data_IF_310093856783
#
_entry.id   IF_310093856783
#
_cell.length_a   1.000
_cell.length_b   1.000
_cell.length_c   1.000
_cell.angle_alpha   90.00
_cell.angle_beta   90.00
_cell.angle_gamma   90.00
#
_symmetry.space_group_name_H-M   'P 1'
#
loop_
_entity.id
_entity.type
_entity.pdbx_description
1 polymer ?
#
# COMPACT_ATOMS: atom_id res chain seq x y z
N UNK A 1 -4.25 -46.62 -27.17
CA UNK A 1 -4.44 -45.34 -26.51
C UNK A 1 -3.70 -44.91 -25.34
N UNK A 2 -2.68 -44.11 -26.10
CA UNK A 2 -1.52 -43.19 -24.79
C UNK A 2 -2.25 -42.10 -24.09
N UNK A 3 -2.34 -42.13 -22.98
CA UNK A 3 -3.40 -41.38 -21.96
C UNK A 3 -1.88 -40.02 -21.95
N UNK A 4 -2.09 -39.07 -22.74
CA UNK A 4 -1.37 -37.95 -22.79
C UNK A 4 -1.82 -37.01 -21.31
N UNK A 5 -1.62 -37.34 -20.61
CA UNK A 5 -1.97 -36.43 -19.45
C UNK A 5 -0.81 -34.85 -19.39
N UNK A 6 -1.57 -34.05 -19.55
CA UNK A 6 -0.67 -32.58 -19.53
C UNK A 6 -0.93 -31.89 -18.08
N UNK A 7 0.30 -32.08 -17.97
CA UNK A 7 0.97 -31.78 -16.53
C UNK A 7 0.33 -30.01 -16.30
N UNK A 8 0.39 -29.74 -15.54
CA UNK A 8 -0.45 -28.17 -15.10
C UNK A 8 1.28 -27.59 -15.00
N UNK A 9 1.03 -26.24 -15.43
CA UNK A 9 1.94 -25.29 -14.84
C UNK A 9 3.36 -26.00 -15.74
N UNK A 10 3.14 -26.71 -16.92
CA UNK A 10 4.84 -27.09 -17.34
C UNK A 10 4.89 -26.74 -18.50
N UNK A 11 5.46 -25.76 -18.78
CA UNK A 11 5.77 -25.42 -20.32
C UNK A 11 6.66 -26.26 -21.41
N UNK A 12 6.46 -26.51 -22.31
CA UNK A 12 7.81 -26.91 -23.47
C UNK A 12 8.40 -26.12 -23.77
N UNK A 13 9.80 -26.23 -23.98
CA UNK A 13 10.81 -25.44 -24.46
C UNK A 13 11.51 -26.55 -25.65
N UNK A 14 12.10 -25.25 -26.74
CA UNK A 14 12.25 -25.94 -28.17
C UNK A 14 13.92 -27.43 -27.61
N UNK A 15 14.01 -28.08 -28.19
CA UNK A 15 14.69 -29.42 -28.00
C UNK A 15 13.66 -30.07 -26.87
N UNK A 16 12.82 -30.19 -26.76
CA UNK A 16 11.87 -31.17 -25.53
C UNK A 16 12.44 -31.26 -24.14
N UNK A 17 12.70 -29.61 -23.98
CA UNK A 17 13.45 -29.57 -22.35
C UNK A 17 12.02 -28.76 -22.15
N UNK A 18 11.69 -29.19 -20.57
CA UNK A 18 10.31 -29.00 -19.54
C UNK A 18 10.46 -27.91 -18.72
N UNK A 19 10.04 -26.97 -18.48
CA UNK A 19 9.87 -26.17 -17.43
C UNK A 19 8.71 -26.06 -16.58
N UNK A 20 8.89 -25.61 -15.64
CA UNK A 20 7.81 -25.25 -14.31
C UNK A 20 7.52 -23.84 -14.22
N UNK A 21 6.81 -23.38 -14.71
CA UNK A 21 6.15 -21.96 -14.43
C UNK A 21 5.28 -21.83 -13.89
N UNK A 22 5.68 -20.99 -12.86
CA UNK A 22 3.98 -21.05 -11.64
C UNK A 22 3.77 -19.10 -11.54
N UNK A 23 3.22 -18.26 -11.58
CA UNK A 23 3.05 -17.11 -10.96
C UNK A 23 3.06 -17.26 -9.47
N UNK A 24 3.58 -16.43 -8.72
CA UNK A 24 2.94 -15.99 -7.62
C UNK A 24 2.02 -15.16 -7.13
N UNK A 25 1.12 -15.71 -6.04
CA UNK A 25 0.00 -14.37 -5.62
C UNK A 25 0.64 -12.78 -5.81
N UNK A 26 -0.53 -12.17 -5.91
CA UNK A 26 0.31 -10.23 -5.83
C UNK A 26 0.68 -10.07 -4.44
N UNK A 27 0.25 -10.43 -3.12
CA UNK A 27 0.87 -10.34 -1.83
C UNK A 27 2.35 -10.94 -1.70
N UNK A 28 2.53 -11.79 -2.22
CA UNK A 28 3.65 -12.80 -2.06
C UNK A 28 4.85 -12.55 -2.87
N UNK A 29 4.68 -12.32 -4.19
CA UNK A 29 5.20 -11.56 -5.70
C UNK A 29 5.48 -10.16 -4.98
N UNK A 30 4.84 -9.25 -4.00
CA UNK A 30 5.74 -8.26 -3.58
C UNK A 30 6.45 -8.48 -2.56
N UNK A 31 5.97 -9.59 -1.33
CA UNK A 31 6.89 -10.02 -0.48
C UNK A 31 8.50 -10.57 -0.96
N UNK A 32 8.39 -11.20 -1.73
CA UNK A 32 9.45 -11.44 -2.59
C UNK A 32 10.73 -10.96 -3.18
N UNK A 33 9.99 -9.84 -4.26
CA UNK A 33 10.62 -9.02 -5.67
C UNK A 33 10.06 -10.03 -6.67
N UNK A 34 9.72 -11.47 -6.64
CA UNK A 34 9.67 -12.08 -8.18
C UNK A 34 8.29 -12.40 -8.21
N UNK A 35 7.48 -12.27 -9.33
CA UNK A 35 6.15 -12.15 -9.80
C UNK A 35 6.26 -13.73 -10.46
N UNK A 36 7.20 -14.72 -10.80
CA UNK A 36 7.05 -15.93 -10.93
C UNK A 36 8.10 -17.22 -10.74
N UNK A 37 7.46 -18.03 -10.35
CA UNK A 37 8.60 -19.05 -9.84
C UNK A 37 8.63 -19.81 -10.88
N UNK A 38 10.29 -19.84 -11.61
CA UNK A 38 10.46 -20.84 -12.87
C UNK A 38 11.43 -21.68 -12.50
N UNK A 39 11.49 -22.90 -12.81
CA UNK A 39 12.64 -23.59 -12.26
C UNK A 39 12.77 -24.76 -14.08
N UNK A 40 13.98 -25.24 -14.78
CA UNK A 40 13.68 -25.86 -15.47
C UNK A 40 13.83 -27.72 -15.16
N UNK A 41 12.95 -28.22 -15.82
CA UNK A 41 12.99 -29.75 -15.33
C UNK A 41 13.94 -30.39 -16.02
N UNK A 42 14.84 -31.48 -15.44
CA UNK A 42 15.81 -32.29 -15.46
C UNK A 42 14.92 -33.45 -16.66
N UNK A 43 13.97 -34.38 -15.87
CA UNK A 43 13.73 -35.42 -16.59
C UNK A 43 12.48 -34.74 -17.94
N UNK A 44 12.50 -35.28 -18.83
CA UNK A 44 11.78 -34.96 -20.03
C UNK A 44 10.55 -35.75 -20.43
N UNK A 45 10.23 -37.22 -19.92
CA UNK A 45 9.36 -38.10 -19.81
C UNK A 45 8.97 -38.95 -18.99
N UNK A 46 8.04 -39.84 -18.73
CA UNK A 46 7.74 -40.93 -17.58
C UNK A 46 7.44 -39.96 -16.05
N UNK A 47 7.56 -41.05 -15.22
CA UNK A 47 7.43 -41.09 -13.96
C UNK A 47 8.33 -40.55 -13.40
N UNK A 48 9.70 -39.97 -13.64
CA UNK A 48 10.80 -39.03 -12.80
C UNK A 48 9.59 -37.83 -13.13
N UNK A 49 9.47 -37.43 -14.73
CA UNK A 49 8.76 -36.31 -14.79
C UNK A 49 8.12 -35.71 -13.52
N UNK A 50 6.73 -36.86 -13.46
CA UNK A 50 5.75 -36.55 -12.53
C UNK A 50 6.34 -36.51 -11.06
N UNK A 51 7.24 -37.21 -10.93
CA UNK A 51 7.95 -37.05 -9.09
C UNK A 51 9.08 -35.63 -9.15
N UNK A 52 9.50 -35.55 -10.10
CA UNK A 52 9.79 -33.96 -10.08
C UNK A 52 8.99 -32.95 -10.15
N UNK A 53 7.68 -33.16 -11.02
CA UNK A 53 6.69 -32.15 -10.97
C UNK A 53 5.56 -32.02 -9.85
N UNK A 54 5.91 -32.88 -9.20
CA UNK A 54 5.06 -32.78 -7.48
C UNK A 54 6.21 -32.64 -6.25
N UNK A 55 7.66 -32.51 -6.60
CA UNK A 55 8.59 -31.90 -5.67
C UNK A 55 9.02 -30.52 -5.84
N UNK A 56 8.82 -29.65 -7.14
CA UNK A 56 8.43 -28.57 -7.45
C UNK A 56 7.33 -28.00 -7.23
N UNK A 57 6.00 -28.72 -7.22
CA UNK A 57 4.72 -28.18 -6.34
C UNK A 57 4.73 -27.77 -5.02
N UNK A 58 5.72 -28.99 -4.05
CA UNK A 58 5.81 -28.69 -2.62
C UNK A 58 6.87 -27.97 -2.43
N UNK A 59 8.03 -27.43 -3.33
CA UNK A 59 8.88 -26.57 -3.21
C UNK A 59 7.88 -25.09 -3.29
N UNK A 60 7.42 -24.97 -4.47
CA UNK A 60 6.28 -23.44 -4.75
C UNK A 60 5.33 -23.53 -3.34
N UNK A 61 5.17 -24.97 -2.97
CA UNK A 61 3.84 -24.60 -1.85
C UNK A 61 4.96 -23.73 -0.42
N UNK A 62 6.01 -24.56 -0.25
CA UNK A 62 6.69 -24.13 0.77
C UNK A 62 7.01 -22.92 0.78
N UNK A 63 7.70 -22.04 -0.50
CA UNK A 63 8.11 -21.04 -0.25
C UNK A 63 7.01 -19.97 -0.42
N UNK A 64 5.85 -19.79 -0.96
CA UNK A 64 4.68 -19.23 -0.54
C UNK A 64 4.42 -19.11 0.59
N UNK A 65 4.06 -20.44 1.50
CA UNK A 65 4.11 -20.38 2.92
C UNK A 65 4.98 -19.34 3.63
N UNK A 66 6.02 -19.97 3.35
CA UNK A 66 6.97 -19.10 3.91
C UNK A 66 6.98 -17.79 3.78
N UNK A 67 7.01 -17.03 2.54
CA UNK A 67 6.18 -15.87 2.14
C UNK A 67 5.18 -15.35 2.82
N UNK A 68 4.02 -16.18 2.96
CA UNK A 68 2.86 -15.12 3.85
C UNK A 68 3.64 -15.28 5.02
N UNK A 69 3.80 -16.51 5.92
CA UNK A 69 4.43 -16.07 7.27
C UNK A 69 5.26 -14.66 7.29
N UNK A 70 5.89 -14.71 6.31
CA UNK A 70 7.25 -13.39 6.39
C UNK A 70 6.22 -12.59 6.19
N UNK A 71 4.63 -12.25 5.59
CA UNK A 71 4.46 -11.20 4.82
C UNK A 71 3.20 -11.11 6.31
N UNK A 72 3.22 -11.79 6.38
CA UNK A 72 2.00 -12.08 8.19
C UNK A 72 3.17 -11.38 9.53
N UNK A 73 4.44 -11.83 9.59
CA UNK A 73 5.16 -11.60 10.25
C UNK A 73 6.12 -9.94 10.55
N UNK A 74 5.90 -9.74 8.99
CA UNK A 74 6.38 -8.25 8.50
C UNK A 74 5.31 -7.27 8.20
N UNK A 75 3.99 -7.65 8.91
CA UNK A 75 2.74 -6.75 8.87
C UNK A 75 2.33 -6.10 7.40
N UNK A 76 2.50 -6.92 6.77
CA UNK A 76 2.41 -6.21 5.17
C UNK A 76 0.63 -6.63 4.79
N UNK A 77 -0.14 -7.68 5.63
CA UNK A 77 -1.28 -7.92 5.20
C UNK A 77 -1.64 -7.38 6.58
N UNK A 78 -2.79 -6.62 6.71
CA UNK A 78 -3.60 -6.54 7.72
C UNK A 78 -4.38 -7.71 8.60
N UNK A 79 -4.29 -7.82 10.25
CA UNK A 79 -5.21 -8.97 10.45
C UNK A 79 -6.37 -9.28 9.74
N UNK A 80 -6.92 -8.20 9.73
CA UNK A 80 -8.54 -8.08 9.35
C UNK A 80 -8.49 -8.83 7.79
N UNK A 81 -8.05 -7.98 7.15
CA UNK A 81 -7.40 -8.77 5.24
C UNK A 81 -6.91 -10.16 5.46
N UNK A 82 -6.13 -10.27 6.66
CA UNK A 82 -5.51 -11.97 6.35
C UNK A 82 -6.49 -12.81 6.82
N UNK A 83 -7.47 -12.49 7.70
CA UNK A 83 -8.86 -13.21 8.37
C UNK A 83 -9.52 -13.20 7.33
N UNK A 84 -10.26 -12.60 6.52
CA UNK A 84 -11.01 -12.35 5.47
C UNK A 84 -10.76 -13.23 4.07
N UNK A 85 -9.21 -13.33 3.84
CA UNK A 85 -8.71 -14.22 2.63
C UNK A 85 -8.52 -15.52 3.48
N UNK A 86 -8.38 -15.92 4.57
CA UNK A 86 -8.33 -17.48 5.22
C UNK A 86 -10.04 -17.26 5.52
N UNK A 87 -10.47 -16.76 5.38
CA UNK A 87 -12.31 -17.30 5.46
C UNK A 87 -12.61 -17.96 4.10
N UNK A 88 -12.35 -17.48 3.01
CA UNK A 88 -12.27 -17.34 1.54
C UNK A 88 -11.93 -18.52 1.34
N UNK A 89 -10.70 -18.96 1.68
CA UNK A 89 -9.50 -20.15 1.32
C UNK A 89 -10.31 -21.22 1.94
N UNK A 90 -10.80 -20.85 3.53
CA UNK A 90 -11.44 -21.93 4.48
C UNK A 90 -13.03 -22.26 3.50
N UNK A 91 -13.35 -21.65 3.22
CA UNK A 91 -14.40 -22.12 2.19
C UNK A 91 -14.30 -22.83 1.11
N UNK A 92 -13.47 -22.23 0.15
CA UNK A 92 -12.95 -23.06 -1.02
C UNK A 92 -12.37 -24.32 -0.78
N UNK A 93 -11.45 -24.85 0.44
CA UNK A 93 -10.79 -25.83 0.68
C UNK A 93 -12.18 -26.68 1.23
N UNK A 94 -13.33 -26.60 2.06
CA UNK A 94 -13.82 -27.39 2.23
C UNK A 94 -14.85 -27.50 1.19
N UNK A 95 -15.47 -26.73 0.33
CA UNK A 95 -16.43 -26.95 -1.20
C UNK A 95 -15.31 -27.75 -2.06
N UNK A 96 -13.84 -28.27 -1.74
CA UNK A 96 -13.31 -28.89 -2.38
C UNK A 96 -13.16 -30.26 -2.39
N UNK A 97 -13.54 -30.81 -0.71
CA UNK A 97 -13.76 -31.82 -0.21
C UNK A 97 -15.41 -32.54 -0.67
N UNK A 98 -14.64 -33.98 -1.25
CA UNK A 98 -16.05 -34.48 -1.47
C UNK A 98 -15.61 -35.95 -0.94
N UNK A 99 -16.76 -36.72 -1.19
CA UNK A 99 -17.44 -37.90 -0.61
C UNK A 99 -17.16 -37.88 0.95
N UNK A 100 -17.41 -37.01 2.17
CA UNK A 100 -17.94 -36.89 3.00
C UNK A 100 -19.25 -36.21 3.55
N UNK A 101 -19.96 -36.85 4.28
CA UNK A 101 -21.66 -36.99 4.65
C UNK A 101 -21.94 -35.89 5.76
N UNK A 102 -21.13 -34.93 6.16
CA UNK A 102 -21.38 -33.57 6.55
C UNK A 102 -20.12 -32.56 6.43
N UNK A 103 -20.54 -31.12 6.38
CA UNK A 103 -19.82 -30.05 6.53
C UNK A 103 -19.06 -29.81 7.48
N UNK A 104 -19.13 -30.63 9.04
CA UNK A 104 -18.12 -30.59 9.63
C UNK A 104 -17.36 -31.82 10.03
N UNK A 105 -17.66 -33.05 9.39
CA UNK A 105 -16.43 -33.76 9.03
C UNK A 105 -15.39 -32.95 7.86
N UNK A 106 -16.12 -32.39 6.55
CA UNK A 106 -15.39 -31.90 5.74
C UNK A 106 -14.52 -30.92 6.31
N UNK A 107 -14.33 -30.15 7.59
CA UNK A 107 -13.86 -29.09 7.47
C UNK A 107 -12.78 -29.85 8.71
N UNK A 108 -13.58 -30.73 9.31
CA UNK A 108 -12.03 -31.50 10.55
C UNK A 108 -11.26 -32.32 9.64
N UNK A 109 -11.35 -33.09 8.65
CA UNK A 109 -10.70 -33.37 7.49
C UNK A 109 -9.44 -32.17 7.16
N UNK A 110 -10.18 -31.30 6.41
CA UNK A 110 -8.88 -30.15 5.70
C UNK A 110 -8.48 -29.23 7.09
N UNK A 111 -8.53 -29.17 8.62
CA UNK A 111 -8.16 -28.77 9.70
C UNK A 111 -7.04 -30.05 10.35
N UNK A 112 -7.60 -30.74 9.88
CA UNK A 112 -6.36 -31.77 10.35
C UNK A 112 -4.52 -32.08 8.75
N UNK A 113 -5.38 -31.98 8.35
CA UNK A 113 -4.50 -31.93 6.65
C UNK A 113 -3.71 -29.94 7.20
N UNK A 114 -4.35 -29.13 7.32
CA UNK A 114 -3.67 -28.30 7.54
C UNK A 114 -2.61 -28.11 8.69
N UNK A 115 -2.78 -29.11 10.18
CA UNK A 115 -2.18 -28.91 11.08
C UNK A 115 -1.02 -29.87 10.68
N UNK A 116 -1.21 -31.28 9.77
CA UNK A 116 -0.25 -31.48 9.59
C UNK A 116 1.19 -31.07 8.71
N UNK A 117 0.51 -30.43 7.97
CA UNK A 117 1.40 -29.21 6.52
C UNK A 117 1.96 -27.93 7.61
N UNK A 118 1.55 -28.03 8.71
CA UNK A 118 1.98 -26.84 9.24
C UNK A 118 1.67 -25.60 9.37
N UNK A 119 -0.19 -25.37 8.31
CA UNK A 119 -0.52 -24.07 7.79
C UNK A 119 -0.70 -22.76 8.10
N UNK A 120 -1.00 -21.83 8.02
CA UNK A 120 -1.35 -20.78 8.55
C UNK A 120 -2.19 -20.73 9.87
N UNK A 121 -2.14 -20.24 10.84
CA UNK A 121 -2.59 -19.97 12.32
C UNK A 121 -4.30 -19.94 11.95
N UNK A 122 -4.13 -18.63 11.57
CA UNK A 122 -4.97 -18.08 11.17
C UNK A 122 -6.61 -18.79 10.19
N UNK A 123 -5.86 -19.40 8.93
CA UNK A 123 -6.42 -20.43 8.09
C UNK A 123 -6.96 -21.36 9.09
N UNK A 124 -6.08 -22.31 9.78
CA UNK A 124 -6.76 -23.63 10.90
C UNK A 124 -7.62 -23.03 11.82
N UNK A 125 -7.80 -21.38 12.32
CA UNK A 125 -8.95 -20.84 12.69
C UNK A 125 -9.81 -21.02 12.16
N UNK A 126 -9.52 -20.48 11.38
CA UNK A 126 -11.09 -19.94 10.50
C UNK A 126 -12.02 -21.55 9.56
N UNK A 127 -10.85 -22.84 9.36
CA UNK A 127 -11.53 -23.48 9.00
C UNK A 127 -12.20 -24.03 9.99
N UNK A 128 -11.99 -24.23 11.14
CA UNK A 128 -11.85 -24.93 12.57
C UNK A 128 -13.12 -24.46 13.18
N UNK A 129 -13.07 -22.91 13.10
CA UNK A 129 -14.25 -21.92 14.10
C UNK A 129 -14.66 -20.63 12.64
N UNK A 130 -15.29 -21.30 11.59
CA UNK A 130 -16.07 -20.50 10.92
C UNK A 130 -16.71 -19.31 11.62
N UNK A 131 -17.57 -19.06 12.87
CA UNK A 131 -18.32 -18.25 13.48
C UNK A 131 -17.01 -17.44 14.41
N UNK A 132 -16.02 -17.86 14.55
CA UNK A 132 -14.96 -16.85 15.44
C UNK A 132 -15.38 -15.24 14.98
N UNK A 133 -15.50 -14.89 16.33
CA UNK A 133 -15.86 -13.11 15.95
C UNK A 133 -14.16 -12.46 14.90
N UNK A 134 -14.92 -12.33 13.93
CA UNK A 134 -13.79 -11.42 13.35
C UNK A 134 -13.01 -10.26 13.83
N UNK A 135 -11.94 -10.52 13.97
CA UNK A 135 -10.35 -9.24 14.16
C UNK A 135 -10.63 -8.38 14.32
N UNK A 136 -10.68 -7.53 15.64
CA UNK A 136 -11.32 -6.08 15.28
C UNK A 136 -10.30 -5.34 14.76
N UNK A 137 -11.23 -3.58 13.73
CA UNK A 137 -10.41 -3.79 12.34
C UNK A 137 -9.40 -2.91 13.57
N UNK A 138 -8.08 -2.68 12.40
CA UNK A 138 -7.20 -2.02 12.91
C UNK A 138 -6.90 -0.80 12.43
N UNK A 139 -5.77 0.23 12.77
CA UNK A 139 -5.33 1.05 12.15
C UNK A 139 -5.10 0.75 10.38
N UNK A 140 -3.83 -0.46 10.28
CA UNK A 140 -3.49 -0.65 9.27
C UNK A 140 -4.65 -0.96 8.31
N UNK A 141 -5.48 -1.23 8.31
CA UNK A 141 -6.66 -1.58 8.20
C UNK A 141 -7.54 -0.52 7.15
N UNK A 142 -7.46 0.68 8.03
CA UNK A 142 -7.89 2.20 7.74
C UNK A 142 -6.98 2.74 6.73
N UNK A 143 -5.30 2.16 6.90
CA UNK A 143 -4.48 2.98 5.94
C UNK A 143 -4.55 2.39 5.01
N UNK A 144 -5.13 1.12 5.02
CA UNK A 144 -4.96 0.21 3.07
C UNK A 144 -5.96 0.93 2.58
N UNK A 145 -7.24 0.68 3.70
CA UNK A 145 -8.49 1.24 2.61
C UNK A 145 -8.39 2.77 2.36
N UNK A 146 -7.92 3.78 3.18
CA UNK A 146 -7.66 5.11 2.36
C UNK A 146 -6.86 4.83 1.42
N UNK A 147 -5.89 3.99 1.17
CA UNK A 147 -5.54 3.80 -0.21
C UNK A 147 -5.35 3.69 -1.56
N UNK A 148 -6.50 2.89 -1.16
CA UNK A 148 -7.69 1.89 -2.32
C UNK A 148 -8.31 3.05 -2.49
N UNK A 149 -9.37 3.69 -1.69
CA UNK A 149 -10.20 4.44 -2.07
C UNK A 149 -9.96 5.69 -2.51
N UNK A 150 -8.67 6.39 -1.86
CA UNK A 150 -8.53 7.92 -2.07
C UNK A 150 -7.71 8.05 -2.41
N UNK A 151 -6.98 7.35 -3.01
CA UNK A 151 -5.20 6.55 -3.61
C UNK A 151 -5.24 6.29 -5.08
N UNK A 152 -5.70 5.88 -5.10
CA UNK A 152 -6.04 4.57 -6.60
C UNK A 152 -6.25 5.38 -7.74
N UNK A 153 -6.90 6.58 -7.45
CA UNK A 153 -7.03 7.67 -8.69
C UNK A 153 -6.01 9.04 -8.80
N UNK A 154 -5.30 9.14 -7.53
CA UNK A 154 -4.81 10.35 -6.89
C UNK A 154 -3.36 10.50 -7.84
N UNK A 155 -2.68 10.64 -9.09
CA UNK A 155 -1.37 11.15 -9.34
C UNK A 155 -0.70 11.99 -8.39
N UNK A 156 -0.32 11.68 -7.57
CA UNK A 156 0.92 12.89 -6.75
C UNK A 156 1.80 12.14 -5.42
N UNK A 157 2.99 11.60 -6.04
CA UNK A 157 4.29 11.05 -5.28
C UNK A 157 4.26 11.82 -3.77
N UNK A 158 3.29 13.31 -3.65
CA UNK A 158 4.06 13.92 -2.44
C UNK A 158 2.92 13.26 -1.50
N UNK A 159 1.40 12.60 -1.85
CA UNK A 159 0.62 12.27 -0.74
C UNK A 159 0.70 11.13 -0.52
N UNK A 160 1.41 9.88 -1.00
CA UNK A 160 1.74 8.63 -0.66
C UNK A 160 2.70 8.69 0.30
N UNK A 161 3.71 10.31 0.02
CA UNK A 161 4.99 10.37 1.14
C UNK A 161 4.31 10.81 2.22
N UNK A 162 3.46 11.27 2.41
CA UNK A 162 2.82 12.21 3.43
C UNK A 162 1.99 10.81 4.34
N UNK A 163 0.90 9.79 3.36
CA UNK A 163 0.17 8.87 3.94
C UNK A 163 1.51 8.20 5.17
N UNK A 164 2.57 8.35 4.28
CA UNK A 164 3.73 6.85 5.53
C UNK A 164 4.81 7.41 6.06
N UNK A 165 4.82 9.28 6.30
CA UNK A 165 5.10 9.84 7.18
C UNK A 165 4.39 9.96 8.19
N UNK A 166 2.89 10.49 8.18
CA UNK A 166 1.86 10.17 8.99
C UNK A 166 1.75 8.72 9.78
N UNK A 167 1.86 8.14 9.16
CA UNK A 167 2.06 6.36 9.90
C UNK A 167 3.18 6.10 10.73
N UNK A 168 4.23 6.54 10.12
CA UNK A 168 5.35 6.63 11.09
C UNK A 168 5.53 7.62 12.28
N UNK A 169 4.85 8.37 12.42
CA UNK A 169 4.54 9.34 13.73
C UNK A 169 3.36 8.71 14.42
N UNK A 170 2.33 8.16 13.95
CA UNK A 170 1.21 7.20 14.95
C UNK A 170 2.40 6.11 15.26
N UNK A 171 3.11 5.58 14.63
CA UNK A 171 3.74 4.31 15.00
C UNK A 171 4.56 4.76 16.34
N UNK A 172 5.17 6.07 15.89
CA UNK A 172 6.11 6.53 17.09
C UNK A 172 5.55 6.86 18.42
N UNK A 173 4.72 7.00 18.31
CA UNK A 173 3.59 8.14 19.42
C UNK A 173 2.47 6.93 20.30
N UNK A 174 1.85 6.29 19.27
CA UNK A 174 0.88 5.41 19.68
C UNK A 174 0.76 3.64 20.16
N UNK A 175 2.25 3.32 18.97
CA UNK A 175 2.68 1.80 18.95
C UNK A 175 2.14 1.31 17.23
N UNK A 176 2.77 0.46 17.38
CA UNK A 176 2.20 -0.60 15.65
C UNK A 176 1.13 -0.24 15.27
N UNK A 177 0.74 -0.25 14.49
CA UNK A 177 -0.66 0.18 13.62
C UNK A 177 -1.80 -1.45 13.67
N UNK A 178 -0.69 -2.34 13.53
CA UNK A 178 -1.29 -3.64 13.65
C UNK A 178 -2.26 -4.08 14.82
N UNK A 179 -1.53 -3.23 16.03
CA UNK A 179 -2.37 -3.61 17.11
C UNK A 179 -3.29 -2.18 18.00
N UNK A 180 -3.15 -1.39 17.29
CA UNK A 180 -4.24 0.21 17.08
C UNK A 180 -6.00 -0.28 17.10
N UNK A 181 -6.32 -1.02 17.85
CA UNK A 181 -7.97 -1.60 17.23
C UNK A 181 -8.37 0.54 17.11
N UNK A 182 -9.50 0.47 16.07
CA UNK A 182 -10.14 1.66 16.04
C UNK A 182 -10.92 1.81 16.79
N UNK A 183 -11.85 0.71 18.02
CA UNK A 183 -12.93 0.75 18.47
C UNK A 183 -11.83 1.22 19.94
N UNK A 184 -11.06 1.40 19.97
CA UNK A 184 -10.37 1.12 21.49
C UNK A 184 -9.87 2.91 21.13
N UNK A 185 -9.90 3.15 20.31
CA UNK A 185 -9.45 5.28 19.76
C UNK A 185 -9.85 5.85 20.86
N UNK A 186 -9.93 6.46 21.86
CA UNK A 186 -10.06 7.16 22.75
C UNK A 186 -9.67 8.66 22.16
N UNK A 187 -9.84 9.88 22.35
CA UNK A 187 -9.82 10.85 22.53
C UNK A 187 -8.53 11.22 23.21
N UNK A 188 -7.98 10.49 24.35
CA UNK A 188 -6.62 11.02 24.98
C UNK A 188 -5.42 10.49 23.78
N UNK A 189 -5.50 9.36 23.11
CA UNK A 189 -4.77 8.87 22.28
C UNK A 189 -4.35 10.33 21.71
N UNK A 190 -5.26 10.71 20.30
CA UNK A 190 -5.52 12.07 19.93
C UNK A 190 -4.99 13.32 20.38
N UNK A 191 -4.93 13.62 21.86
CA UNK A 191 -4.33 14.50 21.98
C UNK A 191 -2.79 14.50 22.31
N UNK A 192 -2.59 13.01 22.80
CA UNK A 192 -0.96 12.39 22.87
C UNK A 192 -0.04 12.84 21.53
N UNK A 193 -0.67 12.39 20.27
CA UNK A 193 -0.58 12.68 19.55
C UNK A 193 -0.09 13.44 18.69
N UNK A 194 -1.10 14.91 18.98
CA UNK A 194 -1.27 16.00 18.95
C UNK A 194 0.05 16.27 19.08
N UNK A 195 0.38 16.43 20.52
CA UNK A 195 1.59 16.80 22.01
C UNK A 195 2.57 16.63 21.16
N UNK A 196 2.56 14.95 20.69
CA UNK A 196 3.94 14.31 20.07
C UNK A 196 4.36 15.54 18.78
N UNK A 197 3.46 15.54 18.11
CA UNK A 197 3.86 15.94 16.87
C UNK A 197 4.14 17.94 17.27
N UNK A 198 3.75 18.42 18.04
CA UNK A 198 3.81 19.77 18.05
C UNK A 198 5.52 20.01 18.98
N UNK A 199 5.78 18.82 19.80
CA UNK A 199 7.23 18.45 20.22
C UNK A 199 8.26 18.36 18.83
N UNK A 200 7.55 17.09 18.16
CA UNK A 200 8.61 17.29 17.10
C UNK A 200 9.65 17.91 16.17
N UNK A 201 10.79 18.28 16.19
CA UNK A 201 11.67 18.95 15.54
C UNK A 201 12.19 17.97 14.27
N UNK A 202 11.54 18.37 13.41
CA UNK A 202 13.11 18.62 12.01
C UNK A 202 14.29 18.37 11.64
N UNK A 203 14.48 18.06 10.99
CA UNK A 203 15.71 18.27 11.06
C UNK A 203 16.75 19.19 11.03
N UNK A 204 16.27 20.31 10.44
CA UNK A 204 17.05 21.82 10.75
C UNK A 204 16.37 21.96 12.30
N UNK A 205 16.37 21.26 13.36
CA UNK A 205 15.92 21.65 15.19
C UNK A 205 14.69 22.60 14.73
N UNK A 206 14.25 23.11 14.19
CA UNK A 206 13.13 23.64 13.88
C UNK A 206 11.82 22.98 14.63
N UNK A 207 10.73 23.17 15.38
CA UNK A 207 9.07 22.28 15.53
C UNK A 207 9.09 22.57 14.34
N UNK A 208 8.25 21.37 14.10
CA UNK A 208 6.96 21.28 12.99
C UNK A 208 6.11 22.85 13.16
N UNK A 209 5.31 23.42 12.08
CA UNK A 209 4.58 23.73 11.99
C UNK A 209 2.76 23.52 12.35
N UNK A 210 2.21 24.62 13.04
CA UNK A 210 1.01 24.51 13.21
C UNK A 210 0.07 24.12 12.31
N UNK A 211 0.54 24.66 11.06
CA UNK A 211 -0.37 24.28 9.77
C UNK A 211 0.11 23.16 9.23
N UNK A 212 1.42 22.59 9.13
CA UNK A 212 2.09 20.89 8.99
C UNK A 212 1.13 20.07 9.65
N UNK A 213 1.01 20.03 11.36
CA UNK A 213 0.41 19.32 12.10
C UNK A 213 -1.05 19.13 11.90
N UNK A 214 -1.99 20.31 11.83
CA UNK A 214 -3.06 20.43 11.38
C UNK A 214 -3.23 19.62 10.16
N UNK A 215 -2.57 19.75 9.28
CA UNK A 215 -2.66 19.50 7.88
C UNK A 215 -2.51 17.85 8.21
N UNK A 216 -1.62 17.51 9.38
CA UNK A 216 -1.49 16.11 9.16
C UNK A 216 -2.38 15.33 9.94
N UNK A 217 -3.41 15.82 10.95
CA UNK A 217 -4.40 15.70 11.95
C UNK A 217 -5.66 15.25 10.88
N UNK A 218 -5.91 16.65 9.67
CA UNK A 218 -6.79 16.14 8.88
C UNK A 218 -6.70 14.64 8.04
N UNK A 219 -5.57 14.60 7.68
CA UNK A 219 -5.22 13.50 7.05
C UNK A 219 -5.93 12.09 7.89
N UNK A 220 -4.71 11.98 9.39
CA UNK A 220 -5.40 10.74 9.96
C UNK A 220 -7.35 10.94 10.63
N UNK A 221 -7.49 12.41 10.67
CA UNK A 221 -9.10 12.32 10.80
C UNK A 221 -9.56 11.44 9.52
N UNK A 222 -9.43 11.90 8.09
CA UNK A 222 -10.14 11.11 6.98
C UNK A 222 -9.76 9.48 7.40
N UNK A 223 -8.30 8.96 7.47
CA UNK A 223 -8.12 7.48 7.76
C UNK A 223 -8.86 6.86 8.85
N UNK A 224 -9.58 7.60 9.44
CA UNK A 224 -10.27 6.83 10.44
C UNK A 224 -11.92 7.20 10.48
N UNK A 225 -11.86 8.43 9.59
CA UNK A 225 -13.76 8.36 9.29
C UNK A 225 -14.09 7.50 8.08
N UNK A 226 -12.98 7.43 6.86
CA UNK A 226 -13.51 6.09 6.15
C UNK A 226 -13.55 5.04 6.78
N UNK A 227 -12.52 4.68 7.29
CA UNK A 227 -12.71 3.24 8.42
C UNK A 227 -14.00 3.29 8.74
N UNK A 228 -14.33 4.14 9.66
CA UNK A 228 -15.66 4.05 10.48
C UNK A 228 -16.68 3.50 9.49
N UNK A 229 -16.94 4.30 8.44
CA UNK A 229 -18.21 4.46 7.48
C UNK A 229 -18.11 3.31 6.57
N UNK A 230 -17.25 2.76 6.06
CA UNK A 230 -17.12 1.24 5.44
C UNK A 230 -17.05 0.13 5.76
N UNK A 231 -16.69 0.31 7.40
CA UNK A 231 -16.60 -0.88 8.08
C UNK A 231 -18.13 -0.86 8.86
N UNK A 232 -19.02 0.37 9.05
CA UNK A 232 -19.78 0.13 9.73
C UNK A 232 -20.10 0.18 10.77
N UNK A 233 -19.02 1.03 11.84
CA UNK A 233 -18.63 1.43 13.11
C UNK A 233 -19.59 2.37 13.53
N UNK A 234 -20.28 2.62 13.02
CA UNK A 234 -20.97 3.77 13.63
C UNK A 234 -21.68 3.43 15.10
N UNK A 235 -21.64 4.10 16.26
CA UNK A 235 -21.86 3.84 17.07
C UNK A 235 -21.09 3.17 18.18
N UNK A 236 -20.41 2.12 17.42
CA UNK A 236 -19.24 1.32 18.60
C UNK A 236 -17.74 1.92 18.23
N UNK A 237 -17.37 2.59 17.26
CA UNK A 237 -16.13 3.51 17.22
C UNK A 237 -16.41 4.79 17.03
N UNK A 238 -15.92 5.52 17.57
CA UNK A 238 -15.82 7.25 17.55
C UNK A 238 -14.52 7.84 16.78
N UNK A 239 -14.71 8.70 15.63
CA UNK A 239 -13.31 9.04 15.85
C UNK A 239 -12.82 10.24 16.72
N UNK A 240 -11.72 9.98 17.63
CA UNK A 240 -11.34 10.56 18.33
C UNK A 240 -10.52 11.85 17.91
N UNK A 241 -10.20 11.98 16.54
CA UNK A 241 -10.31 13.25 15.85
C UNK A 241 -10.20 13.93 15.34
N UNK A 242 -11.97 13.65 15.46
CA UNK A 242 -13.02 14.98 15.18
C UNK A 242 -12.86 16.15 16.35
N UNK A 243 -12.95 17.06 15.55
CA UNK A 243 -12.59 18.76 16.58
C UNK A 243 -11.66 18.74 17.61
N UNK A 244 -10.26 18.27 17.16
CA UNK A 244 -9.01 18.20 17.93
C UNK A 244 -8.89 19.83 17.44
N UNK A 245 -8.42 20.52 18.36
CA UNK A 245 -7.91 22.31 18.17
C UNK A 245 -6.23 21.92 18.50
N UNK A 246 -6.34 22.38 17.20
CA UNK A 246 -4.31 22.74 17.32
C UNK A 246 -4.54 23.87 17.37
N UNK A 247 -3.96 24.99 18.53
CA UNK A 247 -3.72 26.40 19.41
C UNK A 247 -3.94 26.69 17.34
N UNK A 248 -4.51 27.58 17.38
CA UNK A 248 -4.48 28.76 16.06
C UNK A 248 -2.97 29.58 16.29
N UNK A 249 -2.21 29.34 15.55
CA UNK A 249 -1.38 30.48 16.08
C UNK A 249 -1.87 31.89 15.42
N UNK A 250 -2.33 33.09 16.21
CA UNK A 250 -2.82 34.30 15.69
C UNK A 250 -1.93 34.67 14.74
N UNK A 251 -2.27 35.60 13.43
CA UNK A 251 -1.68 35.55 12.58
C UNK A 251 -1.51 35.04 10.96
N UNK A 252 -2.33 35.57 9.98
CA UNK A 252 -2.54 35.07 8.42
C UNK A 252 -1.08 34.99 7.96
N UNK A 253 -0.76 34.25 6.89
CA UNK A 253 -1.71 33.61 5.84
C UNK A 253 -1.14 32.17 5.75
N UNK A 254 -2.00 31.27 5.24
CA UNK A 254 -1.77 29.63 5.33
C UNK A 254 -0.96 28.90 4.94
N UNK A 255 0.24 29.42 3.96
CA UNK A 255 0.75 28.80 3.58
C UNK A 255 1.99 29.43 2.72
N UNK A 256 3.42 28.82 2.79
CA UNK A 256 4.77 29.26 1.95
C UNK A 256 4.76 30.25 1.26
N UNK A 257 3.65 29.55 0.54
CA UNK A 257 3.30 31.14 -0.66
C UNK A 257 2.53 32.15 -0.60
N UNK A 258 2.00 31.94 0.64
CA UNK A 258 1.37 33.16 1.23
C UNK A 258 2.07 34.42 1.87
N UNK A 259 3.60 33.64 2.66
CA UNK A 259 4.44 34.09 3.12
C UNK A 259 5.38 34.55 2.38
N UNK A 260 5.52 34.51 0.43
CA UNK A 260 6.29 34.82 -0.24
C UNK A 260 5.66 36.48 -0.91
N UNK A 261 6.33 37.23 -0.79
CA UNK A 261 6.31 38.90 -1.46
C UNK A 261 6.09 38.65 -3.02
N UNK A 262 5.34 39.03 -3.49
CA UNK A 262 5.37 39.37 -4.93
C UNK A 262 6.43 40.09 -5.21
N UNK A 263 7.29 39.22 -6.26
CA UNK A 263 8.38 39.82 -6.85
C UNK A 263 8.46 41.17 -7.29
N UNK A 264 8.65 42.51 -6.78
CA UNK A 264 8.39 43.68 -7.02
C UNK A 264 8.52 43.90 -8.11
N UNK A 265 8.55 45.23 -8.69
CA UNK A 265 8.04 45.37 -10.53
C UNK A 265 9.54 45.56 -10.80
N UNK A 266 10.96 46.32 -10.13
CA UNK A 266 12.12 46.52 -10.48
C UNK A 266 13.03 45.19 -10.71
N UNK A 267 12.94 44.07 -9.79
CA UNK A 267 13.85 43.16 -9.98
C UNK A 267 13.45 42.35 -10.90
N UNK A 268 11.39 42.54 -11.27
CA UNK A 268 11.09 41.58 -12.26
C UNK A 268 11.63 42.24 -13.81
N UNK A 269 11.72 43.40 -13.91
CA UNK A 269 12.58 44.06 -15.45
C UNK A 269 13.98 43.89 -15.30
N UNK A 270 14.73 43.78 -14.15
CA UNK A 270 15.81 43.19 -13.83
C UNK A 270 16.60 41.55 -14.72
N UNK A 271 15.48 40.70 -13.97
CA UNK A 271 15.57 39.27 -14.25
C UNK A 271 14.97 39.16 -15.97
N UNK A 272 14.28 40.27 -16.40
CA UNK A 272 13.79 40.44 -17.83
C UNK A 272 14.84 40.57 -18.38
N UNK A 273 15.76 41.57 -18.31
CA UNK A 273 17.01 42.37 -18.92
C UNK A 273 17.63 41.51 -19.10
N UNK A 274 18.26 40.53 -17.72
CA UNK A 274 19.35 39.62 -17.72
C UNK A 274 18.51 38.35 -18.31
N UNK A 275 17.61 38.16 -18.83
CA UNK A 275 17.10 36.93 -19.54
C UNK A 275 17.33 37.41 -21.04
N UNK A 276 17.45 38.42 -21.47
CA UNK A 276 17.76 38.99 -22.80
C UNK A 276 19.05 38.65 -23.37
N UNK A 277 19.89 39.75 -22.13
CA UNK A 277 21.50 39.69 -22.49
C UNK A 277 22.54 38.31 -22.20
N UNK A 278 21.96 37.57 -21.51
CA UNK A 278 22.90 36.76 -20.53
C UNK A 278 22.59 35.03 -20.73
N UNK A 279 21.62 34.86 -21.44
CA UNK A 279 21.09 33.26 -21.48
C UNK A 279 22.33 32.95 -22.47
N UNK A 280 22.95 31.40 -21.47
CA UNK A 280 23.45 30.41 -21.65
C UNK A 280 22.95 29.53 -22.53
N UNK A 281 21.57 29.55 -22.91
CA UNK A 281 20.66 28.64 -24.04
C UNK A 281 19.68 29.48 -23.82
N UNK A 282 19.64 29.16 -25.53
CA UNK A 282 18.73 30.09 -26.43
C UNK A 282 16.92 29.73 -26.14
N UNK A 283 17.07 28.42 -25.73
CA UNK A 283 15.86 27.44 -25.29
C UNK A 283 15.00 28.54 -24.35
N UNK A 284 15.81 29.11 -22.62
CA UNK A 284 15.03 29.84 -22.20
C UNK A 284 14.83 31.49 -22.26
N UNK A 285 15.39 31.79 -23.91
CA UNK A 285 15.18 32.94 -23.86
C UNK A 285 13.89 32.77 -24.90
N UNK A 286 13.63 31.52 -25.68
CA UNK A 286 12.31 31.66 -25.70
C UNK A 286 11.01 30.76 -25.20
N UNK A 287 11.41 31.21 -23.31
CA UNK A 287 10.59 30.95 -22.46
C UNK A 287 9.57 32.97 -22.84
N UNK A 288 8.64 32.64 -23.51
CA UNK A 288 7.86 33.84 -23.63
C UNK A 288 7.10 33.73 -22.73
N UNK A 289 7.94 35.39 -22.14
CA UNK A 289 7.34 35.62 -20.94
C UNK A 289 5.98 36.68 -21.58
N UNK A 290 5.75 36.97 -22.58
CA UNK A 290 4.33 37.43 -22.98
C UNK A 290 3.30 36.31 -22.53
N UNK A 291 3.44 35.24 -22.35
CA UNK A 291 2.55 33.50 -21.93
C UNK A 291 2.49 33.79 -20.05
N UNK A 292 3.30 34.34 -19.86
CA UNK A 292 3.76 34.78 -18.07
C UNK A 292 3.00 36.00 -18.13
N UNK A 293 2.52 37.42 -19.02
CA UNK A 293 2.13 38.50 -18.82
C UNK A 293 1.12 38.23 -19.19
N UNK A 294 0.47 37.05 -20.06
CA UNK A 294 -0.93 36.98 -20.60
C UNK A 294 -1.58 36.09 -19.54
N UNK A 295 -0.86 34.87 -18.68
CA UNK A 295 -1.64 34.11 -17.98
C UNK A 295 -0.67 34.38 -16.36
N UNK A 296 -1.11 35.44 -16.10
CA UNK A 296 -0.34 35.83 -14.46
C UNK A 296 -0.52 34.52 -13.12
N UNK A 297 -1.57 34.11 -13.07
CA UNK A 297 -2.13 32.60 -12.30
C UNK A 297 -1.82 31.59 -12.83
N UNK A 298 -1.14 31.51 -13.94
CA UNK A 298 -0.50 30.38 -14.26
C UNK A 298 0.38 29.28 -13.66
N UNK A 299 -0.12 28.16 -12.90
CA UNK A 299 1.31 27.54 -12.86
C UNK A 299 2.59 27.25 -13.79
N UNK A 300 3.71 27.55 -12.95
CA UNK A 300 5.03 26.91 -14.00
C UNK A 300 4.74 25.61 -14.43
N UNK A 301 4.11 24.74 -14.06
CA UNK A 301 3.73 22.97 -14.07
C UNK A 301 3.24 22.96 -15.07
N UNK A 302 2.32 23.71 -15.77
CA UNK A 302 1.51 23.72 -16.81
C UNK A 302 2.17 24.42 -17.83
N UNK A 303 3.21 24.99 -18.28
CA UNK A 303 4.06 25.69 -18.79
C UNK A 303 4.90 24.28 -19.43
N UNK A 304 4.91 23.87 -20.86
CA UNK A 304 5.21 23.08 -21.63
C UNK A 304 6.52 23.63 -22.00
N UNK A 305 7.91 23.06 -21.81
CA UNK A 305 9.42 23.72 -21.89
C UNK A 305 9.64 22.75 -22.87
N UNK A 306 9.25 23.02 -24.27
CA UNK A 306 10.10 22.57 -25.06
C UNK A 306 11.55 23.05 -25.25
N UNK A 307 12.33 22.17 -24.78
CA UNK A 307 13.68 22.47 -24.73
C UNK A 307 14.12 20.71 -25.72
N UNK A 308 14.02 20.68 -26.63
CA UNK A 308 14.71 19.40 -27.31
C UNK A 308 15.34 18.87 -27.40
N UNK A 309 15.31 17.33 -26.95
CA UNK A 309 16.40 16.51 -26.05
C UNK A 309 15.86 15.15 -25.80
N UNK A 310 14.74 14.55 -27.28
CA UNK A 310 14.70 13.45 -26.43
C UNK A 310 13.82 12.33 -25.03
N UNK A 311 12.14 12.97 -25.40
CA UNK A 311 11.53 10.96 -24.46
C UNK A 311 10.47 11.37 -25.34
N UNK A 312 9.95 10.26 -26.28
CA UNK A 312 8.34 10.40 -26.84
C UNK A 312 7.74 10.17 -25.92
N UNK A 313 6.50 11.30 -25.36
CA UNK A 313 5.35 11.11 -24.89
C UNK A 313 4.32 10.10 -25.40
N UNK A 314 4.56 8.77 -25.11
CA UNK A 314 3.20 7.64 -25.40
C UNK A 314 2.11 7.52 -24.78
N UNK A 315 1.10 8.16 -25.45
CA UNK A 315 -0.50 8.09 -25.39
C UNK A 315 -0.83 6.77 -24.33
#
# INVERSE_FOLDING_TARGET
>A
MVVVMKLKHVDELSGGRKRFRRRYPKAVARALGDSVFQVAMKAREGAELFTEHAKLLTEYEKIVDKARRKAAEDGQLSPFEHWREAVKEAEELVAGVSGVNSEDEARQVVGDDLKRRGADPVLYRAVMSPEAEEPPITMLDAKEMYRTERMAGAHGRNQKNRLERVCKRIESSLGSLDKLVLVDLKREHARKLRDDMLAAKKKDGSPLSSSSVRRELDMIRAIVSIAITEHDLHGKAHNPFDGLEVAKANAAPDTEWDKRDPLPRDVILAMRNRMRDKLRSPALGLMDLSRFCAAPSARLSHLSFESDGAFPTQC
#
